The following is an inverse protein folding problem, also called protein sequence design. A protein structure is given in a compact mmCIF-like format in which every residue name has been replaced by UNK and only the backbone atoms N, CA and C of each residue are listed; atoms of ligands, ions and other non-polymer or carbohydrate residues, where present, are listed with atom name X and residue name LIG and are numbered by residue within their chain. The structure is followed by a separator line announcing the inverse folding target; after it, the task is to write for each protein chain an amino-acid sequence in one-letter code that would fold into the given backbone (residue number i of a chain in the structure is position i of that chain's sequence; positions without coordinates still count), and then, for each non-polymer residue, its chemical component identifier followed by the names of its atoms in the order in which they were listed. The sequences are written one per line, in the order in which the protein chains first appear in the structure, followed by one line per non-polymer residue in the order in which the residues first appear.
data_IF_598454822889
#
_entry.id   IF_598454822889
#
_cell.length_a   1.000
_cell.length_b   1.000
_cell.length_c   1.000
_cell.angle_alpha   90.00
_cell.angle_beta   90.00
_cell.angle_gamma   90.00
#
_symmetry.space_group_name_H-M   'P 1'
#
loop_
_entity.id
_entity.type
_entity.pdbx_description
1 polymer ?
#
# COMPACT_ATOMS: atom_id res chain seq x y z
N UNK A 1 -13.36 -14.29 4.34
CA UNK A 1 -12.48 -13.23 3.89
C UNK A 1 -11.14 -13.54 4.04
N UNK A 2 -9.58 -13.87 3.47
CA UNK A 2 -8.69 -14.31 3.51
C UNK A 2 -7.87 -12.95 3.98
N UNK A 3 -6.89 -13.15 4.77
CA UNK A 3 -6.20 -11.01 5.66
C UNK A 3 -5.25 -10.70 3.94
N UNK A 4 -5.75 -9.86 3.56
CA UNK A 4 -5.06 -9.32 2.41
C UNK A 4 -3.67 -9.06 3.08
N UNK A 5 -2.54 -9.11 2.44
CA UNK A 5 -1.29 -8.86 2.72
C UNK A 5 -0.35 -8.13 3.90
N UNK A 6 -1.11 -7.05 4.10
CA UNK A 6 -0.84 -5.97 5.65
C UNK A 6 -1.03 -6.77 6.87
N UNK A 7 -2.39 -8.23 6.66
CA UNK A 7 -2.38 -8.62 8.09
C UNK A 7 -1.62 -9.94 8.16
N UNK A 8 -0.81 -9.98 6.91
CA UNK A 8 0.69 -11.21 7.00
C UNK A 8 1.63 -10.15 7.17
N UNK A 9 1.49 -9.12 7.26
CA UNK A 9 3.31 -8.03 7.41
C UNK A 9 3.15 -7.83 8.98
N UNK A 10 1.74 -7.37 9.33
CA UNK A 10 1.75 -7.09 10.98
C UNK A 10 1.31 -7.95 11.47
N UNK A 11 1.09 -9.90 11.32
CA UNK A 11 1.40 -10.51 11.57
C UNK A 11 2.93 -11.43 11.67
N UNK A 12 3.30 -10.68 10.90
CA UNK A 12 4.95 -11.16 10.98
C UNK A 12 5.70 -10.37 11.60
N UNK A 13 5.17 -8.89 11.83
CA UNK A 13 5.85 -7.66 12.59
C UNK A 13 5.71 -8.25 14.34
N UNK A 14 4.31 -8.80 14.71
CA UNK A 14 4.21 -9.64 15.79
C UNK A 14 4.89 -11.00 16.13
N UNK A 15 5.45 -11.82 15.24
CA UNK A 15 6.08 -12.52 15.30
C UNK A 15 7.64 -12.57 15.78
N UNK A 16 7.86 -11.36 14.74
CA UNK A 16 9.11 -10.87 15.29
C UNK A 16 9.45 -10.40 16.74
N UNK A 17 8.25 -9.45 16.97
CA UNK A 17 8.27 -9.45 18.22
C UNK A 17 8.53 -10.21 19.42
N UNK A 18 7.46 -11.02 19.17
CA UNK A 18 7.87 -12.54 19.76
C UNK A 18 8.66 -13.16 20.08
N UNK A 19 9.42 -13.33 18.97
CA UNK A 19 10.62 -13.80 18.88
C UNK A 19 12.25 -13.19 19.70
N UNK A 20 11.89 -11.77 19.42
CA UNK A 20 12.87 -11.06 20.33
C UNK A 20 12.50 -10.86 21.89
N UNK A 21 11.42 -11.34 22.37
CA UNK A 21 10.95 -11.75 23.68
C UNK A 21 11.77 -12.99 24.08
N UNK A 22 11.52 -14.07 22.97
CA UNK A 22 12.06 -15.20 23.42
C UNK A 22 13.93 -15.39 23.51
N UNK A 23 14.28 -14.43 22.80
CA UNK A 23 15.87 -14.49 22.70
C UNK A 23 15.91 -13.69 23.59
N UNK A 24 15.41 -13.01 24.72
CA UNK A 24 16.03 -11.56 24.96
C UNK A 24 16.77 -10.35 24.55
N UNK A 25 17.05 -10.82 23.58
CA UNK A 25 17.72 -9.41 22.67
C UNK A 25 17.06 -9.42 20.87
N UNK A 26 17.11 -7.80 20.73
CA UNK A 26 16.35 -7.60 19.41
C UNK A 26 17.86 -8.45 18.38
N UNK A 27 16.74 -8.28 17.13
CA UNK A 27 17.06 -9.58 16.30
C UNK A 27 18.03 -8.40 14.97
N UNK A 28 19.34 -8.80 14.53
CA UNK A 28 20.14 -7.83 13.59
C UNK A 28 19.00 -8.14 12.45
N UNK A 29 19.57 -6.45 12.07
CA UNK A 29 19.06 -6.45 10.64
C UNK A 29 18.72 -7.40 9.34
N UNK A 30 19.89 -8.52 9.43
CA UNK A 30 19.99 -9.24 8.46
C UNK A 30 18.99 -10.06 8.67
N UNK A 31 18.92 -10.57 10.29
CA UNK A 31 18.10 -12.28 11.07
C UNK A 31 16.89 -11.63 10.75
N UNK A 32 16.27 -10.61 10.97
CA UNK A 32 14.90 -9.83 10.52
C UNK A 32 14.82 -10.08 9.22
N UNK A 33 15.20 -9.82 8.38
CA UNK A 33 15.16 -9.71 6.86
C UNK A 33 14.92 -11.46 6.73
N UNK A 34 15.59 -12.17 6.87
CA UNK A 34 15.55 -14.04 6.70
C UNK A 34 14.45 -14.18 7.20
N UNK A 35 13.12 -13.87 8.68
CA UNK A 35 12.46 -14.11 9.16
C UNK A 35 11.02 -13.82 8.64
N UNK A 36 11.38 -12.68 8.01
CA UNK A 36 10.70 -11.61 6.94
C UNK A 36 10.38 -12.76 5.72
N UNK A 37 11.23 -12.86 5.13
CA UNK A 37 11.47 -14.06 4.00
C UNK A 37 10.67 -15.05 4.21
N UNK A 38 11.23 -15.91 5.02
CA UNK A 38 10.65 -17.06 5.68
C UNK A 38 8.92 -17.33 6.07
N UNK A 39 8.85 -16.50 6.48
CA UNK A 39 6.97 -16.64 6.56
C UNK A 39 6.58 -15.74 5.67
N UNK A 40 7.01 -14.99 5.14
CA UNK A 40 6.17 -14.68 3.54
C UNK A 40 6.07 -15.85 2.97
N UNK A 41 7.18 -16.93 2.20
CA UNK A 41 7.21 -17.60 1.38
C UNK A 41 6.15 -18.83 2.41
N UNK A 42 6.62 -18.77 3.51
CA UNK A 42 5.36 -20.08 3.92
C UNK A 42 4.05 -19.53 3.62
N UNK A 43 2.94 -18.55 3.58
CA UNK A 43 1.96 -18.01 3.46
C UNK A 43 2.07 -18.15 1.57
N UNK A 44 2.70 -17.81 1.03
CA UNK A 44 2.54 -17.99 -0.57
C UNK A 44 2.83 -19.14 -0.93
N UNK A 45 3.26 -20.42 0.01
CA UNK A 45 3.55 -21.95 -0.17
C UNK A 45 1.87 -22.19 0.13
N UNK A 46 1.29 -21.71 1.42
CA UNK A 46 -0.37 -21.82 2.12
C UNK A 46 -1.54 -21.72 1.00
N UNK A 47 -1.47 -20.12 0.29
CA UNK A 47 -1.91 -19.87 -0.77
C UNK A 47 -1.83 -20.93 -2.16
N UNK A 48 -0.95 -21.33 -2.18
CA UNK A 48 -0.32 -22.08 -3.61
C UNK A 48 -0.96 -23.54 -2.93
N UNK A 49 -0.86 -24.42 -2.32
CA UNK A 49 -1.12 -25.48 -1.73
C UNK A 49 -2.75 -25.56 -1.77
N UNK A 50 -3.70 -24.43 -1.43
CA UNK A 50 -5.20 -24.36 -1.26
C UNK A 50 -6.02 -24.08 -2.48
N UNK A 51 -5.39 -23.12 -2.59
CA UNK A 51 -5.75 -22.47 -4.10
C UNK A 51 -5.14 -22.62 -5.61
N UNK A 52 -4.10 -22.97 -5.44
CA UNK A 52 -3.16 -23.20 -6.57
C UNK A 52 -3.10 -21.79 -7.36
N UNK A 53 -3.28 -20.65 -6.65
CA UNK A 53 -2.80 -19.13 -6.80
C UNK A 53 -2.20 -18.53 -5.90
N UNK A 54 -0.96 -17.59 -5.71
CA UNK A 54 -0.85 -16.76 -5.19
C UNK A 54 -0.95 -15.16 -5.30
N UNK A 55 -1.89 -14.67 -4.60
CA UNK A 55 -2.58 -13.41 -4.65
C UNK A 55 -1.73 -12.57 -4.25
N UNK A 56 -1.34 -11.59 -4.96
CA UNK A 56 -0.23 -10.54 -4.38
C UNK A 56 -0.84 -8.88 -4.33
N UNK A 57 -0.48 -7.88 -3.30
CA UNK A 57 -0.68 -6.68 -3.56
C UNK A 57 0.44 -5.82 -4.24
N UNK A 58 0.59 -5.00 -5.25
CA UNK A 58 1.65 -4.20 -5.60
C UNK A 58 0.88 -2.97 -4.75
N UNK A 59 2.05 -1.99 -3.82
CA UNK A 59 1.76 -1.20 -3.13
C UNK A 59 2.97 0.14 -4.27
N UNK A 60 2.38 0.97 -5.18
CA UNK A 60 3.75 1.84 -5.71
C UNK A 60 3.35 3.75 -4.66
N UNK A 61 4.40 3.96 -4.23
CA UNK A 61 4.13 5.43 -3.95
C UNK A 61 5.11 6.53 -4.79
N UNK A 62 4.46 7.33 -5.58
CA UNK A 62 5.17 8.21 -6.12
C UNK A 62 4.97 9.62 -6.09
N UNK A 63 5.76 10.79 -6.34
CA UNK A 63 5.91 11.98 -6.54
C UNK A 63 5.29 12.81 -7.48
N UNK A 64 4.17 13.06 -7.75
CA UNK A 64 3.59 13.58 -9.36
C UNK A 64 3.64 15.11 -8.78
N UNK A 65 4.98 15.70 -9.94
CA UNK A 65 5.23 17.22 -10.13
C UNK A 65 3.85 17.71 -10.97
N UNK A 66 2.86 18.79 -10.58
CA UNK A 66 1.98 19.05 -11.51
C UNK A 66 1.61 20.86 -11.75
N UNK A 67 1.27 21.41 -12.44
CA UNK A 67 1.22 23.02 -12.83
C UNK A 67 -0.32 22.82 -12.92
N UNK A 68 -0.90 23.71 -11.68
CA UNK A 68 -3.04 23.45 -11.24
C UNK A 68 -2.72 24.84 -10.97
N UNK A 69 -4.36 25.15 -10.84
CA UNK A 69 -5.23 25.98 -9.63
C UNK A 69 -5.66 25.58 -9.56
N UNK A 70 -6.27 25.89 -7.93
CA UNK A 70 -7.42 24.85 -7.33
C UNK A 70 -7.74 26.28 -6.29
N UNK A 71 -9.51 26.22 -6.24
CA UNK A 71 -9.58 27.41 -5.96
C UNK A 71 -11.52 26.25 -5.30
N UNK A 72 -11.80 27.20 -4.35
CA UNK A 72 -13.28 26.32 -3.85
C UNK A 72 -14.08 27.74 -3.97
N UNK A 73 -15.11 27.50 -4.55
CA UNK A 73 -16.19 28.69 -4.66
C UNK A 73 -17.01 28.62 -3.87
N UNK A 74 -17.97 29.55 -3.16
CA UNK A 74 -19.21 29.77 -2.30
C UNK A 74 -20.30 29.97 -3.36
N UNK A 75 -21.41 28.89 -3.95
CA UNK A 75 -22.10 28.99 -4.86
C UNK A 75 -23.28 30.29 -4.91
N UNK A 76 -23.35 30.46 -3.37
CA UNK A 76 -24.63 31.39 -3.83
C UNK A 76 -24.16 33.25 -3.47
N UNK A 77 -22.53 33.09 -2.85
CA UNK A 77 -22.33 34.38 -2.78
C UNK A 77 -21.17 34.71 -4.38
N UNK A 78 -20.79 33.56 -4.66
CA UNK A 78 -19.74 33.47 -5.78
C UNK A 78 -17.94 34.19 -5.23
N UNK A 79 -18.24 33.59 -3.78
CA UNK A 79 -16.79 33.51 -2.97
C UNK A 79 -16.27 32.98 -3.60
N UNK A 80 -14.77 33.60 -3.05
CA UNK A 80 -13.23 31.82 -3.12
C UNK A 80 -13.70 32.05 -1.83
N UNK A 81 -13.31 30.82 -1.11
CA UNK A 81 -13.84 30.11 -0.20
C UNK A 81 -12.41 29.57 0.84
N UNK A 82 -11.42 28.91 -0.37
CA UNK A 82 -10.31 28.53 -0.49
C UNK A 82 -9.70 28.64 -1.90
N UNK A 83 -8.28 28.93 -1.98
CA UNK A 83 -7.03 28.32 -2.93
C UNK A 83 -6.84 30.20 -3.28
N UNK A 84 -6.93 30.50 -4.54
CA UNK A 84 -6.72 31.73 -5.00
C UNK A 84 -7.50 31.98 -6.26
N UNK A 85 -8.22 33.51 -6.11
CA UNK A 85 -9.34 34.17 -6.63
C UNK A 85 -8.68 34.93 -7.92
N UNK A 86 -7.46 34.61 -8.01
CA UNK A 86 -6.98 35.32 -9.75
C UNK A 86 -6.48 34.00 -10.48
N UNK A 87 -6.74 32.86 -10.41
CA UNK A 87 -6.43 31.77 -10.99
C UNK A 87 -5.05 31.68 -10.87
N UNK A 88 -4.17 31.77 -10.43
CA UNK A 88 -2.79 31.83 -10.42
C UNK A 88 -2.31 30.32 -10.07
N UNK A 89 -1.11 30.12 -11.32
CA UNK A 89 -0.89 28.67 -11.39
C UNK A 89 0.25 28.97 -10.55
N UNK A 90 -0.03 27.00 -9.72
CA UNK A 90 0.68 27.01 -8.97
C UNK A 90 1.78 25.41 -8.94
N UNK A 91 3.48 25.12 -8.83
CA UNK A 91 3.90 24.08 -8.82
C UNK A 91 3.59 23.64 -7.69
N UNK A 92 2.47 22.55 -7.69
CA UNK A 92 2.78 21.44 -6.38
C UNK A 92 3.21 19.61 -6.66
N UNK A 93 3.66 19.54 -5.72
CA UNK A 93 4.11 17.90 -5.81
C UNK A 93 3.08 17.19 -4.89
N UNK A 94 2.44 16.18 -5.81
CA UNK A 94 1.53 15.48 -4.91
C UNK A 94 1.65 14.36 -4.72
N UNK A 95 2.07 13.49 -3.42
CA UNK A 95 2.39 11.81 -2.67
C UNK A 95 1.05 11.32 -3.39
N UNK A 96 1.33 10.29 -4.36
CA UNK A 96 0.27 9.44 -4.84
C UNK A 96 0.58 8.22 -4.23
N UNK A 97 -0.22 7.68 -3.64
CA UNK A 97 -0.32 5.84 -3.91
C UNK A 97 -1.03 4.95 -4.34
N UNK A 98 -0.74 4.21 -5.53
CA UNK A 98 -1.46 3.11 -6.27
C UNK A 98 -1.19 2.00 -5.80
N UNK A 99 -2.19 1.09 -5.90
CA UNK A 99 -2.44 -0.13 -5.94
C UNK A 99 -2.96 -1.14 -7.12
N UNK A 100 -2.17 -2.62 -6.90
CA UNK A 100 -2.95 -2.84 -8.29
C UNK A 100 -2.48 -4.68 -7.19
N UNK A 101 -3.36 -5.81 -7.11
CA UNK A 101 -3.86 -6.68 -7.09
C UNK A 101 -3.35 -7.99 -8.42
N UNK A 102 -2.26 -9.12 -8.02
CA UNK A 102 -1.58 -9.56 -8.92
C UNK A 102 -2.12 -11.08 -8.48
N UNK A 103 -2.31 -12.03 -9.30
CA UNK A 103 -2.56 -13.20 -9.08
C UNK A 103 -1.97 -14.50 -9.86
N UNK A 104 -0.98 -14.67 -9.33
CA UNK A 104 0.24 -15.05 -9.94
C UNK A 104 -0.07 -17.23 -9.81
N UNK A 105 -0.05 -17.67 -11.09
CA UNK A 105 -0.77 -19.26 -10.97
C UNK A 105 1.12 -19.91 -10.52
N UNK A 106 0.59 -20.92 -9.69
CA UNK A 106 2.35 -21.77 -9.23
C UNK A 106 2.24 -22.89 -9.84
N UNK A 107 1.09 -23.52 -11.02
CA UNK A 107 1.49 -24.42 -12.10
C UNK A 107 1.58 -24.04 -13.07
N UNK A 108 2.46 -23.08 -13.33
CA UNK A 108 2.26 -22.58 -14.94
C UNK A 108 1.32 -22.00 -15.75
N UNK A 109 0.45 -21.41 -14.99
CA UNK A 109 -1.03 -20.86 -15.64
C UNK A 109 -0.42 -19.54 -15.73
N UNK A 110 -1.89 -18.98 -16.79
CA UNK A 110 -1.42 -17.81 -16.87
C UNK A 110 -1.67 -16.88 -15.31
N UNK A 111 -1.05 -16.00 -15.16
CA UNK A 111 -0.80 -14.96 -14.15
C UNK A 111 -2.02 -13.80 -14.74
N UNK A 112 -2.56 -13.50 -13.67
CA UNK A 112 -3.37 -11.89 -13.96
C UNK A 112 -3.15 -11.40 -13.44
N UNK A 113 -2.62 -10.04 -14.54
CA UNK A 113 -2.71 -8.83 -13.48
C UNK A 113 -4.10 -7.94 -13.08
N UNK A 114 -3.86 -6.99 -12.07
CA UNK A 114 -5.32 -6.43 -12.12
C UNK A 114 -4.99 -5.09 -12.51
N UNK A 115 -6.31 -3.88 -12.19
CA UNK A 115 -5.93 -1.96 -12.98
C UNK A 115 -4.77 -1.73 -11.77
N UNK A 116 -4.47 -0.88 -11.81
CA UNK A 116 -3.75 0.27 -10.97
C UNK A 116 -5.11 1.13 -10.30
N UNK A 117 -4.98 1.33 -9.02
CA UNK A 117 -6.17 2.03 -8.65
C UNK A 117 -5.68 3.12 -7.58
N UNK A 118 -5.54 4.48 -7.59
CA UNK A 118 -5.01 5.13 -6.21
C UNK A 118 -5.66 5.09 -5.01
N UNK A 119 -4.70 4.67 -4.06
CA UNK A 119 -5.09 4.58 -2.64
C UNK A 119 -5.62 5.52 -1.69
N UNK A 120 -4.36 6.35 -2.03
CA UNK A 120 -3.94 7.97 -1.11
C UNK A 120 -3.60 9.07 -2.23
N UNK A 121 -3.67 10.13 -1.86
CA UNK A 121 -3.31 11.53 -2.22
C UNK A 121 -2.72 11.71 -0.90
N UNK A 122 -1.52 12.90 -0.89
CA UNK A 122 -1.37 13.86 -0.34
C UNK A 122 -1.29 13.18 1.12
N UNK A 123 -1.01 12.06 1.45
CA UNK A 123 -1.35 11.04 2.43
C UNK A 123 -2.58 11.91 3.54
N UNK A 124 -3.98 11.76 2.93
CA UNK A 124 -5.29 12.56 2.89
C UNK A 124 -5.68 11.32 4.04
N UNK A 125 -5.29 10.45 4.17
CA UNK A 125 -5.57 9.50 5.02
C UNK A 125 -4.63 8.64 5.87
N UNK A 126 -3.46 9.65 5.96
CA UNK A 126 -2.28 8.90 6.78
C UNK A 126 -1.66 7.84 6.31
N UNK A 127 -1.85 7.47 4.84
CA UNK A 127 -1.57 6.55 4.46
C UNK A 127 -1.92 5.16 5.04
N UNK A 128 -3.20 5.11 5.17
CA UNK A 128 -4.12 4.13 5.58
C UNK A 128 -4.71 3.81 4.05
N UNK A 129 -4.29 2.37 3.91
CA UNK A 129 -5.27 1.52 3.11
C UNK A 129 -6.15 1.18 3.77
N UNK A 130 -7.50 1.16 2.88
CA UNK A 130 -8.66 0.11 2.82
C UNK A 130 -8.87 -1.38 2.75
N UNK A 131 -9.31 -1.85 3.73
CA UNK A 131 -9.45 -3.10 3.02
C UNK A 131 -10.82 -3.44 3.39
N UNK A 132 -11.35 -4.23 1.94
CA UNK A 132 -12.72 -4.90 2.42
C UNK A 132 -12.54 -6.33 1.92
#
# INVERSE_FOLDING_TARGET
ATPALRHALRNVWVHLEEKEEKLGRRLGMGEAISEIAGELESLAKKQADSQGVVESTIICQTLIKCREIFTVRDVELDQVVQGDPEGKVNDVTHLVRFEMTISASINGGPSTLGSWQITDIDDLLEGNVWYT
#
